data_IF_347813586237
#
_entry.id   IF_347813586237
#
_cell.length_a   1.000
_cell.length_b   1.000
_cell.length_c   1.000
_cell.angle_alpha   90.00
_cell.angle_beta   90.00
_cell.angle_gamma   90.00
#
_symmetry.space_group_name_H-M   'P 1'
#
loop_
_entity.id
_entity.type
_entity.pdbx_description
1 polymer ?
#
# COMPACT_ATOMS: atom_id res chain seq x y z
N UNK A 1 -40.51 2.25 35.09
CA UNK A 1 -39.96 1.69 34.15
C UNK A 1 -38.62 1.46 34.06
N UNK A 2 -38.53 0.40 33.34
CA UNK A 2 -36.63 -0.33 33.67
C UNK A 2 -36.03 0.74 32.74
N UNK A 3 -35.16 1.19 32.91
CA UNK A 3 -34.30 1.79 32.55
C UNK A 3 -33.43 1.02 31.24
N UNK A 4 -34.02 1.16 29.81
CA UNK A 4 -33.51 0.42 28.91
C UNK A 4 -31.95 0.83 28.38
N UNK A 5 -31.21 0.35 28.59
CA UNK A 5 -29.77 0.68 28.02
C UNK A 5 -29.29 0.15 26.86
N UNK A 6 -28.66 0.69 25.91
CA UNK A 6 -28.29 0.37 25.23
C UNK A 6 -27.25 -1.14 24.66
N UNK A 7 -27.11 -1.65 24.34
CA UNK A 7 -26.60 -3.36 24.51
C UNK A 7 -25.36 -3.52 23.22
N UNK A 8 -25.11 -4.48 23.20
CA UNK A 8 -24.21 -5.33 21.91
C UNK A 8 -24.88 -5.54 20.56
N UNK A 9 -26.16 -5.69 20.64
CA UNK A 9 -27.30 -5.62 19.64
C UNK A 9 -27.79 -4.12 18.95
N UNK A 10 -27.53 -3.34 19.90
CA UNK A 10 -28.26 -1.97 19.11
C UNK A 10 -27.14 -1.68 18.42
N UNK A 11 -26.02 -1.61 19.11
CA UNK A 11 -24.54 -1.03 18.39
C UNK A 11 -24.88 -2.28 16.99
N UNK A 12 -24.92 -3.19 17.37
CA UNK A 12 -24.13 -4.14 15.69
C UNK A 12 -25.22 -3.91 15.21
N UNK A 13 -26.66 -3.59 15.16
CA UNK A 13 -27.61 -2.90 14.54
C UNK A 13 -27.42 -1.66 13.56
N UNK A 14 -27.06 -0.71 14.61
CA UNK A 14 -26.24 0.40 13.60
C UNK A 14 -25.17 0.50 13.35
N UNK A 15 -24.14 -0.22 13.18
CA UNK A 15 -23.06 -0.23 12.23
C UNK A 15 -23.01 -0.45 11.18
N UNK A 16 -23.97 -2.24 11.29
CA UNK A 16 -24.51 -3.06 9.72
C UNK A 16 -25.58 -2.14 8.73
N UNK A 17 -26.30 -1.16 9.74
CA UNK A 17 -27.20 0.10 9.10
C UNK A 17 -26.32 1.03 8.28
N UNK A 18 -24.93 1.67 8.98
CA UNK A 18 -24.19 2.41 8.62
C UNK A 18 -23.48 1.85 6.96
N UNK A 19 -23.01 0.60 7.92
CA UNK A 19 -21.72 -0.05 6.65
C UNK A 19 -22.77 -0.29 5.10
N UNK A 20 -23.71 -0.42 5.49
CA UNK A 20 -24.79 -1.03 3.73
C UNK A 20 -25.18 0.09 3.13
N UNK A 21 -25.33 1.46 3.92
CA UNK A 21 -25.61 2.54 3.33
C UNK A 21 -24.33 2.60 2.79
N UNK A 22 -23.06 2.98 3.26
CA UNK A 22 -21.74 3.27 2.46
C UNK A 22 -21.18 2.65 1.53
N UNK A 23 -21.65 1.21 1.36
CA UNK A 23 -21.71 0.15 -0.23
C UNK A 23 -22.70 0.81 -0.82
N UNK A 24 -24.01 1.59 -0.82
CA UNK A 24 -24.74 1.98 -1.68
C UNK A 24 -23.98 2.78 -3.11
N UNK A 25 -22.89 3.81 -3.01
CA UNK A 25 -22.45 4.20 -4.04
C UNK A 25 -21.54 2.86 -4.89
N UNK A 26 -21.51 2.32 -4.32
CA UNK A 26 -20.71 1.10 -5.19
C UNK A 26 -18.81 1.78 -5.25
N UNK A 27 -18.65 3.15 -4.41
CA UNK A 27 -17.07 3.14 -3.85
C UNK A 27 -16.40 2.07 -3.15
N UNK A 28 -16.73 0.99 -2.18
CA UNK A 28 -16.13 -0.20 -1.81
C UNK A 28 -16.44 -1.43 -2.32
N UNK A 29 -15.38 -2.27 -2.35
CA UNK A 29 -15.25 -3.73 -3.11
C UNK A 29 -16.39 -4.55 -2.87
N UNK A 30 -16.95 -4.30 -1.45
CA UNK A 30 -17.74 -5.21 -0.70
C UNK A 30 -19.16 -4.81 -0.81
N UNK A 31 -20.23 -6.09 -0.97
CA UNK A 31 -21.16 -6.52 -1.45
C UNK A 31 -22.19 -5.69 -0.29
N UNK A 32 -22.15 -6.48 0.87
CA UNK A 32 -23.10 -6.11 1.96
C UNK A 32 -22.55 -6.31 3.22
N UNK A 33 -22.60 -5.54 4.26
CA UNK A 33 -22.46 -5.95 5.64
C UNK A 33 -23.87 -7.02 6.32
N UNK A 34 -23.54 -8.17 7.07
CA UNK A 34 -24.70 -8.58 8.03
C UNK A 34 -24.81 -9.75 8.92
N UNK A 35 -25.50 -10.01 9.97
CA UNK A 35 -25.24 -10.19 11.08
C UNK A 35 -25.38 -12.20 11.09
N UNK A 36 -25.63 -12.40 10.20
CA UNK A 36 -25.17 -13.60 9.58
C UNK A 36 -24.99 -13.93 8.12
N UNK A 37 -24.25 -15.40 7.81
CA UNK A 37 -24.51 -16.66 8.55
C UNK A 37 -23.84 -17.24 9.86
N UNK A 38 -24.30 -18.18 10.43
CA UNK A 38 -23.46 -19.13 11.45
C UNK A 38 -22.34 -19.69 10.22
N UNK A 39 -21.25 -19.54 11.24
CA UNK A 39 -20.25 -20.56 10.92
C UNK A 39 -20.08 -21.19 11.73
N UNK A 40 -19.54 -22.53 11.18
CA UNK A 40 -18.83 -23.83 11.92
C UNK A 40 -17.26 -23.74 11.93
N UNK A 41 -17.50 -23.58 13.54
CA UNK A 41 -15.72 -23.57 14.30
C UNK A 41 -15.69 -25.08 14.28
N UNK A 42 -16.38 -26.03 14.83
CA UNK A 42 -16.47 -27.59 14.72
C UNK A 42 -17.80 -28.18 14.46
N UNK A 43 -17.71 -29.49 14.22
CA UNK A 43 -18.80 -30.22 13.84
C UNK A 43 -19.79 -30.63 15.26
N UNK A 44 -19.48 -29.57 16.24
CA UNK A 44 -20.37 -29.72 16.98
C UNK A 44 -21.09 -27.67 17.88
N UNK A 45 -20.21 -26.97 17.20
CA UNK A 45 -20.13 -25.42 17.43
C UNK A 45 -19.93 -24.48 16.17
N UNK A 46 -21.24 -24.07 16.52
CA UNK A 46 -21.11 -22.97 15.51
C UNK A 46 -21.22 -21.73 15.82
N UNK A 47 -20.73 -20.78 15.90
CA UNK A 47 -20.00 -19.15 16.11
C UNK A 47 -20.82 -18.63 15.31
N UNK A 48 -21.18 -17.05 15.63
CA UNK A 48 -21.33 -16.11 14.72
C UNK A 48 -20.50 -14.72 14.73
N UNK A 49 -20.29 -14.18 13.52
CA UNK A 49 -19.52 -12.76 14.16
C UNK A 49 -20.73 -11.82 14.40
N UNK A 50 -20.22 -10.60 15.37
CA UNK A 50 -21.56 -9.74 15.12
C UNK A 50 -21.70 -8.88 14.12
N UNK A 51 -20.71 -8.38 12.87
CA UNK A 51 -20.84 -8.55 11.86
C UNK A 51 -19.89 -9.04 10.68
N UNK A 52 -20.42 -8.96 9.67
CA UNK A 52 -19.63 -9.88 8.54
C UNK A 52 -19.56 -9.19 7.47
N UNK A 53 -18.76 -8.54 6.64
CA UNK A 53 -18.59 -7.94 5.07
C UNK A 53 -17.89 -8.73 4.40
N UNK A 54 -19.12 -8.83 3.65
CA UNK A 54 -19.18 -9.67 2.25
C UNK A 54 -18.31 -9.29 1.39
N UNK A 55 -17.49 -9.78 0.29
CA UNK A 55 -17.29 -9.49 -1.43
C UNK A 55 -18.41 -10.02 -2.14
N UNK A 56 -18.70 -11.34 -1.70
CA UNK A 56 -20.08 -11.61 -2.69
C UNK A 56 -20.97 -12.77 -1.63
N UNK A 57 -22.07 -12.27 -1.44
CA UNK A 57 -22.68 -13.49 0.02
C UNK A 57 -23.74 -14.77 -0.60
N UNK A 58 -23.80 -14.61 -2.34
CA UNK A 58 -24.40 -15.56 -3.14
C UNK A 58 -23.06 -16.69 -3.03
N UNK A 59 -21.69 -16.13 -3.21
CA UNK A 59 -20.76 -17.10 -3.78
C UNK A 59 -20.06 -17.70 -1.77
N UNK A 60 -20.65 -16.99 -1.15
CA UNK A 60 -19.96 -17.65 0.89
C UNK A 60 -18.65 -16.73 0.75
N UNK A 61 -18.20 -15.15 -0.18
CA UNK A 61 -16.91 -14.82 0.29
C UNK A 61 -16.83 -13.68 0.82
N UNK A 62 -16.94 -13.76 2.45
CA UNK A 62 -16.36 -13.12 3.29
C UNK A 62 -15.08 -12.58 3.15
N UNK A 63 -14.91 -11.21 3.40
CA UNK A 63 -13.71 -10.96 4.01
C UNK A 63 -12.73 -10.44 5.37
N UNK A 64 -14.39 -10.05 6.05
CA UNK A 64 -14.01 -9.54 7.39
C UNK A 64 -15.05 -9.80 8.54
N UNK A 65 -14.56 -10.20 9.59
CA UNK A 65 -15.60 -9.90 10.48
C UNK A 65 -15.55 -9.22 12.21
N UNK A 66 -16.18 -9.12 12.17
CA UNK A 66 -16.09 -7.86 13.50
C UNK A 66 -16.52 -8.54 14.82
N UNK A 67 -16.38 -8.19 15.89
CA UNK A 67 -16.73 -8.63 16.84
C UNK A 67 -16.63 -7.07 18.10
N UNK A 68 -17.89 -6.56 18.21
CA UNK A 68 -18.40 -5.47 19.06
C UNK A 68 -18.92 -5.79 20.35
N UNK A 69 -18.04 -4.66 21.06
CA UNK A 69 -18.57 -4.76 22.49
C UNK A 69 -18.81 -3.51 22.91
N UNK A 70 -19.55 -3.08 24.02
CA UNK A 70 -19.68 -1.76 24.94
C UNK A 70 -17.74 -1.63 25.53
N UNK A 71 -18.11 -0.26 25.68
CA UNK A 71 -16.88 0.50 26.36
C UNK A 71 -15.89 -0.06 27.35
N UNK A 72 -16.48 -0.98 27.98
CA UNK A 72 -16.33 -1.95 29.20
C UNK A 72 -15.85 -2.98 29.32
N UNK A 73 -15.73 -3.11 28.09
CA UNK A 73 -14.41 -4.55 27.11
C UNK A 73 -13.56 -3.98 26.52
N UNK A 74 -12.45 -4.05 27.00
CA UNK A 74 -10.87 -3.97 25.97
C UNK A 74 -10.82 -4.56 24.96
N UNK A 75 -10.45 -3.87 23.85
CA UNK A 75 -10.78 -4.37 22.63
C UNK A 75 -9.44 -5.47 22.30
N UNK A 76 -8.43 -5.66 23.02
CA UNK A 76 -7.30 -6.04 23.42
C UNK A 76 -7.74 -7.82 23.92
N UNK A 77 -8.55 -7.54 24.65
CA UNK A 77 -9.06 -8.44 25.72
C UNK A 77 -8.84 -10.38 25.33
N UNK A 78 -8.33 -11.08 25.97
CA UNK A 78 -7.69 -12.22 25.28
C UNK A 78 -8.77 -12.99 24.75
N UNK A 79 -9.84 -13.21 25.76
CA UNK A 79 -10.67 -14.40 25.18
C UNK A 79 -12.09 -13.58 23.57
N UNK A 80 -11.52 -12.51 23.97
CA UNK A 80 -12.19 -11.91 22.55
C UNK A 80 -11.75 -12.12 21.62
N UNK A 81 -10.29 -11.83 21.65
CA UNK A 81 -9.58 -11.90 20.10
C UNK A 81 -9.23 -13.02 19.29
N UNK A 82 -9.35 -14.25 20.64
CA UNK A 82 -9.01 -15.40 20.17
C UNK A 82 -10.72 -16.22 19.32
N UNK A 83 -11.65 -15.61 20.30
CA UNK A 83 -12.86 -15.73 19.92
C UNK A 83 -13.13 -15.00 18.35
N UNK A 84 -13.16 -14.13 18.20
CA UNK A 84 -12.66 -13.26 16.87
C UNK A 84 -11.69 -14.00 15.62
N UNK A 85 -10.77 -14.06 15.99
CA UNK A 85 -9.31 -15.32 15.02
C UNK A 85 -10.64 -16.50 14.61
N UNK A 86 -11.07 -17.19 15.76
CA UNK A 86 -11.88 -18.53 15.47
C UNK A 86 -12.80 -18.37 14.52
N UNK A 87 -13.38 -17.31 14.78
CA UNK A 87 -14.69 -17.11 13.65
C UNK A 87 -14.25 -16.30 12.34
N UNK A 88 -12.87 -15.68 12.66
CA UNK A 88 -12.16 -15.02 10.92
C UNK A 88 -11.88 -16.13 10.20
N UNK A 89 -11.09 -17.30 10.49
CA UNK A 89 -10.53 -18.42 10.58
C UNK A 89 -11.61 -19.26 9.72
N UNK A 90 -12.61 -19.52 10.31
CA UNK A 90 -14.06 -20.54 10.12
C UNK A 90 -14.51 -19.89 8.72
N UNK A 91 -14.13 -18.74 8.60
CA UNK A 91 -14.84 -17.71 7.31
C UNK A 91 -13.94 -17.27 6.40
N UNK A 92 -12.74 -18.56 6.03
CA UNK A 92 -11.36 -17.82 5.18
C UNK A 92 -10.68 -16.69 5.38
N UNK A 93 -11.50 -15.69 6.32
CA UNK A 93 -11.47 -13.63 6.26
C UNK A 93 -9.47 -13.87 6.80
N UNK A 94 -9.24 -13.07 6.08
CA UNK A 94 -8.01 -12.51 6.42
C UNK A 94 -7.48 -11.38 7.39
N UNK A 95 -8.58 -10.66 8.25
CA UNK A 95 -8.69 -10.07 8.47
C UNK A 95 -10.01 -10.10 10.05
N UNK A 96 -9.47 -9.43 11.17
CA UNK A 96 -10.87 -8.90 11.45
C UNK A 96 -10.66 -7.75 12.47
N UNK A 97 -11.52 -7.30 13.06
CA UNK A 97 -11.86 -6.14 13.63
C UNK A 97 -12.62 -6.27 15.30
N UNK A 98 -11.87 -5.60 15.97
CA UNK A 98 -12.74 -5.36 17.20
C UNK A 98 -13.00 -4.29 17.54
N UNK A 99 -13.97 -3.99 18.27
CA UNK A 99 -14.20 -2.19 18.40
C UNK A 99 -15.40 -1.97 19.56
N UNK A 100 -15.21 -1.55 20.77
CA UNK A 100 -15.72 -1.41 22.16
C UNK A 100 -16.47 0.28 21.96
N UNK A 101 -16.84 0.44 21.00
CA UNK A 101 -17.52 1.75 20.70
C UNK A 101 -16.55 2.71 20.76
N UNK A 102 -15.51 2.57 21.51
CA UNK A 102 -14.44 3.71 21.81
C UNK A 102 -13.47 3.34 20.78
N UNK A 103 -12.89 2.31 21.28
CA UNK A 103 -11.63 1.86 20.80
C UNK A 103 -11.79 0.77 20.06
N UNK A 104 -11.25 0.97 19.02
CA UNK A 104 -10.93 -0.16 17.57
C UNK A 104 -9.53 -0.46 17.18
N UNK A 105 -9.60 -1.33 16.52
CA UNK A 105 -8.46 -2.34 15.84
C UNK A 105 -8.78 -3.45 14.86
N UNK A 106 -7.79 -2.93 13.84
CA UNK A 106 -7.74 -4.32 12.56
C UNK A 106 -6.45 -4.95 13.05
N UNK A 107 -7.29 -6.12 12.66
CA UNK A 107 -6.06 -7.19 12.88
C UNK A 107 -6.03 -8.54 11.75
N UNK A 108 -4.69 -8.62 11.47
CA UNK A 108 -5.07 -9.88 10.56
C UNK A 108 -4.97 -11.52 11.35
N UNK A 109 -6.00 -11.94 10.77
CA UNK A 109 -6.19 -13.60 11.01
C UNK A 109 -4.98 -14.07 11.29
N UNK A 110 -4.68 -15.15 12.36
CA UNK A 110 -3.26 -15.58 12.63
C UNK A 110 -3.91 -17.24 12.05
N UNK A 111 -2.53 -17.81 11.76
CA UNK A 111 -2.75 -19.32 11.21
C UNK A 111 -3.49 -20.00 12.54
N UNK A 112 -3.90 -21.22 11.80
CA UNK A 112 -4.84 -22.05 13.09
C UNK A 112 -3.76 -22.55 13.88
N UNK A 113 -2.51 -22.25 14.31
CA UNK A 113 -1.50 -23.23 15.17
C UNK A 113 -0.99 -21.31 15.93
N UNK A 114 -1.80 -20.67 16.02
CA UNK A 114 -0.90 -19.48 16.03
C UNK A 114 -2.31 -18.95 16.88
N UNK A 115 -1.40 -18.23 18.14
CA UNK A 115 -2.32 -17.18 18.86
C UNK A 115 -2.38 -15.84 18.29
N UNK A 116 -3.40 -15.07 18.70
CA UNK A 116 -3.86 -13.70 18.61
C UNK A 116 -2.58 -12.87 19.35
N UNK A 117 -1.66 -12.26 18.62
CA UNK A 117 -0.89 -11.52 19.47
C UNK A 117 -0.48 -10.18 19.31
N UNK A 118 0.31 -9.43 19.28
CA UNK A 118 0.23 -7.73 18.95
C UNK A 118 1.33 -8.15 17.78
N UNK A 119 2.16 -8.85 17.61
CA UNK A 119 2.46 -8.94 15.77
C UNK A 119 1.11 -9.16 14.45
N UNK A 120 -0.02 -9.26 15.14
CA UNK A 120 -1.03 -9.50 13.99
C UNK A 120 -1.77 -7.85 14.24
N UNK A 121 -1.60 -7.06 15.06
CA UNK A 121 -2.00 -5.83 15.09
C UNK A 121 -1.57 -5.33 13.64
N UNK A 122 -3.14 -4.49 13.28
CA UNK A 122 -2.51 -4.23 11.93
C UNK A 122 -2.62 -2.72 12.14
N UNK A 123 -3.73 -2.17 12.50
CA UNK A 123 -3.96 -0.68 13.00
C UNK A 123 -4.94 -0.78 14.37
N UNK A 124 -4.09 0.61 15.25
CA UNK A 124 -4.97 0.99 16.22
C UNK A 124 -5.41 2.08 16.17
N UNK A 125 -6.79 2.21 16.41
CA UNK A 125 -7.29 3.54 16.04
C UNK A 125 -7.39 4.68 17.11
N UNK A 126 -7.32 6.02 17.40
CA UNK A 126 -7.17 6.49 18.60
C UNK A 126 -8.58 6.30 19.66
N UNK A 127 -8.79 6.72 20.51
CA UNK A 127 -10.09 6.10 21.98
C UNK A 127 -11.13 7.97 20.81
N UNK A 128 -12.15 7.30 20.81
CA UNK A 128 -13.41 8.30 20.96
C UNK A 128 -13.49 8.62 22.12
N UNK A 129 -12.91 9.62 23.19
CA UNK A 129 -12.98 9.89 24.72
C UNK A 129 -14.62 10.53 24.93
N UNK A 130 -15.28 10.52 24.06
CA UNK A 130 -16.75 10.99 24.18
C UNK A 130 -17.75 9.95 24.57
N UNK A 131 -17.32 8.49 24.16
CA UNK A 131 -17.67 7.30 24.40
C UNK A 131 -17.38 7.10 25.65
N UNK A 132 -18.35 7.08 26.98
CA UNK A 132 -17.85 6.59 27.97
C UNK A 132 -18.60 5.57 28.27
N UNK A 133 -20.42 5.40 27.73
CA UNK A 133 -21.30 4.28 28.33
C UNK A 133 -22.00 3.52 27.05
N UNK A 134 -23.01 2.83 27.31
CA UNK A 134 -23.63 2.44 26.25
C UNK A 134 -24.51 2.92 25.27
N UNK A 135 -25.18 3.67 26.28
CA UNK A 135 -26.43 5.16 26.40
C UNK A 135 -25.58 6.09 25.12
N UNK A 136 -24.42 6.18 25.04
CA UNK A 136 -23.84 7.01 24.23
C UNK A 136 -24.48 6.70 22.66
N UNK A 137 -24.53 5.74 22.68
CA UNK A 137 -25.02 5.46 20.90
C UNK A 137 -26.47 6.16 20.69
N UNK A 138 -27.23 6.57 21.83
CA UNK A 138 -28.34 7.59 21.30
C UNK A 138 -28.40 8.62 21.35
N UNK A 139 -27.28 9.44 21.50
CA UNK A 139 -27.14 10.92 21.30
C UNK A 139 -26.43 10.81 19.91
N UNK A 140 -26.94 11.85 19.00
CA UNK A 140 -26.60 12.09 17.66
C UNK A 140 -25.38 12.55 17.71
N UNK A 141 -25.08 13.45 18.31
CA UNK A 141 -23.66 13.70 18.06
C UNK A 141 -22.46 12.50 18.30
N UNK A 142 -22.92 12.10 18.79
CA UNK A 142 -21.81 10.82 19.35
C UNK A 142 -22.55 9.82 18.42
N UNK A 143 -23.49 9.49 18.05
CA UNK A 143 -23.89 8.65 16.41
C UNK A 143 -22.58 8.83 15.37
N UNK A 144 -22.82 10.67 15.45
CA UNK A 144 -21.61 10.94 14.05
C UNK A 144 -20.66 10.87 13.97
N UNK A 145 -19.99 10.74 15.31
CA UNK A 145 -18.43 9.84 15.73
C UNK A 145 -18.24 8.46 15.60
N UNK A 146 -19.24 7.49 16.11
CA UNK A 146 -18.90 6.19 15.74
C UNK A 146 -19.42 6.28 14.25
N UNK A 147 -20.60 6.59 13.71
CA UNK A 147 -20.39 6.68 11.62
C UNK A 147 -19.24 6.89 11.23
N UNK A 148 -18.26 8.18 11.57
CA UNK A 148 -17.16 8.71 10.90
C UNK A 148 -16.06 7.48 11.43
N UNK A 149 -16.28 7.03 12.88
CA UNK A 149 -14.93 5.79 12.99
C UNK A 149 -15.44 4.74 12.00
N UNK A 150 -16.39 4.06 11.61
CA UNK A 150 -17.42 3.12 11.14
C UNK A 150 -16.27 3.51 9.24
N UNK A 151 -16.65 4.32 9.05
CA UNK A 151 -16.42 4.65 7.53
C UNK A 151 -15.07 4.71 7.44
N UNK A 152 -13.87 5.53 8.60
CA UNK A 152 -12.93 5.28 8.39
C UNK A 152 -11.97 3.76 8.95
N UNK A 153 -12.73 2.75 9.80
CA UNK A 153 -12.32 1.29 9.49
C UNK A 153 -12.75 0.85 8.30
N UNK A 154 -13.85 0.83 7.21
CA UNK A 154 -13.87 0.52 6.20
C UNK A 154 -12.46 1.19 5.17
N UNK A 155 -12.40 1.95 5.18
CA UNK A 155 -11.41 2.85 4.00
C UNK A 155 -10.17 1.74 4.00
N UNK A 156 -9.94 1.27 5.92
CA UNK A 156 -8.41 1.09 5.91
C UNK A 156 -8.54 -0.44 5.23
N UNK A 157 -10.02 -1.28 5.31
CA UNK A 157 -10.22 -2.37 5.18
C UNK A 157 -10.37 -2.53 3.22
N UNK A 158 -11.14 -1.62 3.03
CA UNK A 158 -11.11 -1.81 0.98
C UNK A 158 -9.63 -1.41 0.90
N UNK A 159 -8.36 -0.11 1.63
CA UNK A 159 -6.91 -0.31 1.07
C UNK A 159 -6.41 -2.32 1.24
N UNK A 160 -7.08 -2.39 2.37
CA UNK A 160 -6.34 -4.06 2.82
C UNK A 160 -6.69 -5.04 1.64
N UNK A 161 -8.16 -4.75 1.24
CA UNK A 161 -8.75 -5.54 -0.14
C UNK A 161 -7.62 -5.41 -1.24
N UNK A 162 -7.52 -4.08 -1.58
CA UNK A 162 -6.79 -3.65 -2.80
C UNK A 162 -5.47 -3.91 -3.10
N UNK A 163 -4.66 -3.50 -1.84
CA UNK A 163 -3.04 -3.77 -1.65
C UNK A 163 -2.80 -4.97 -0.66
N UNK A 164 -3.15 -5.25 -0.15
CA UNK A 164 -2.73 -6.50 0.76
C UNK A 164 -2.12 -6.08 2.37
N UNK A 165 -1.88 -4.66 2.62
CA UNK A 165 -1.87 -4.10 3.53
C UNK A 165 -2.27 -2.07 3.66
N UNK A 166 -1.58 -1.89 4.87
CA UNK A 166 -1.87 -0.41 4.74
C UNK A 166 -0.72 0.42 4.98
N UNK A 167 -1.34 1.28 4.77
CA UNK A 167 -0.70 2.95 4.63
C UNK A 167 -0.52 3.30 5.92
N UNK A 168 0.68 3.33 6.00
CA UNK A 168 0.89 3.73 7.91
C UNK A 168 1.69 4.77 7.84
N UNK A 169 1.83 5.64 6.62
CA UNK A 169 2.74 6.86 6.78
C UNK A 169 2.58 7.78 5.64
N UNK A 170 2.10 8.85 5.98
CA UNK A 170 1.89 10.05 4.83
C UNK A 170 3.08 10.75 4.37
N UNK A 171 3.20 10.89 3.15
CA UNK A 171 4.53 11.48 2.51
C UNK A 171 4.71 12.81 2.85
N UNK A 172 5.94 12.54 3.94
CA UNK A 172 6.86 13.42 4.09
C UNK A 172 7.45 13.67 2.75
N UNK A 173 7.97 15.12 2.22
CA UNK A 173 8.73 15.27 0.90
C UNK A 173 10.22 15.07 1.39
N UNK A 174 10.85 15.54 2.56
CA UNK A 174 11.74 15.32 3.14
C UNK A 174 12.26 14.08 3.16
N UNK A 175 11.86 13.44 4.24
CA UNK A 175 12.10 11.80 4.42
C UNK A 175 11.89 11.08 3.19
N UNK A 176 11.18 11.24 2.72
CA UNK A 176 10.79 10.65 1.48
C UNK A 176 11.84 11.02 0.32
N UNK A 177 12.49 11.66 0.22
CA UNK A 177 13.83 12.44 -0.70
C UNK A 177 14.99 11.16 0.00
N UNK A 178 15.02 12.05 1.40
CA UNK A 178 16.02 10.93 2.09
C UNK A 178 16.32 9.34 1.58
N UNK A 179 14.86 8.53 1.51
CA UNK A 179 15.02 7.21 1.20
C UNK A 179 15.57 7.08 -0.73
N UNK A 180 14.91 7.99 -1.16
CA UNK A 180 15.49 7.74 -2.81
C UNK A 180 16.69 7.81 -3.14
N UNK A 181 17.71 8.83 -2.37
CA UNK A 181 18.75 9.55 -1.91
C UNK A 181 19.41 8.57 -1.63
N UNK A 182 19.34 7.51 -0.33
CA UNK A 182 19.94 6.16 -0.35
C UNK A 182 19.74 4.97 -1.02
N UNK A 183 18.62 4.45 -1.26
CA UNK A 183 18.52 3.95 -2.44
C UNK A 183 18.75 3.95 -3.83
N UNK A 184 19.42 5.49 -4.46
CA UNK A 184 20.42 5.91 -5.71
C UNK A 184 22.01 5.51 -5.11
N UNK A 185 22.42 6.08 -3.91
CA UNK A 185 23.51 5.45 -3.36
C UNK A 185 23.93 3.86 -3.23
N UNK A 186 22.99 3.43 -2.97
CA UNK A 186 22.87 1.86 -2.85
C UNK A 186 23.09 1.03 -3.68
N UNK A 187 22.29 1.68 -5.11
CA UNK A 187 22.03 1.31 -6.74
C UNK A 187 22.85 1.47 -7.78
N UNK A 188 23.41 2.58 -7.04
CA UNK A 188 24.09 2.95 -8.11
C UNK A 188 25.80 2.46 -8.69
N UNK A 189 26.50 1.41 -7.72
CA UNK A 189 27.51 0.68 -8.43
C UNK A 189 26.95 -0.61 -9.17
N UNK A 190 25.92 -1.31 -8.70
CA UNK A 190 25.46 -2.14 -9.50
C UNK A 190 25.18 -1.69 -10.89
N UNK A 191 24.20 -0.78 -10.94
CA UNK A 191 23.51 -0.25 -12.35
C UNK A 191 25.23 0.30 -13.31
N UNK A 192 26.14 1.10 -13.05
CA UNK A 192 27.62 1.21 -13.29
C UNK A 192 28.08 0.04 -13.58
N UNK A 193 28.28 -0.92 -13.19
CA UNK A 193 29.52 -2.06 -13.66
C UNK A 193 28.58 -2.86 -14.86
N UNK A 194 26.87 -3.06 -14.51
CA UNK A 194 26.12 -3.25 -15.40
C UNK A 194 26.43 -2.81 -16.96
N UNK A 195 26.46 -1.39 -16.95
CA UNK A 195 26.45 -0.32 -17.83
C UNK A 195 27.93 -0.90 -18.85
N UNK A 196 28.86 -0.90 -17.55
CA UNK A 196 30.48 -0.72 -17.93
C UNK A 196 30.51 -2.11 -18.74
N UNK A 197 29.73 -3.34 -18.37
CA UNK A 197 30.11 -4.44 -18.87
C UNK A 197 29.30 -4.15 -19.81
N UNK A 198 28.14 -3.85 -20.47
CA UNK A 198 27.52 -3.80 -21.75
C UNK A 198 28.27 -2.86 -22.86
N UNK A 199 29.06 -1.96 -22.39
CA UNK A 199 29.35 -0.89 -23.06
C UNK A 199 30.87 -2.10 -23.97
N UNK A 200 31.37 -2.79 -22.80
CA UNK A 200 32.32 -3.40 -23.37
C UNK A 200 32.11 -5.04 -23.97
N UNK A 201 31.02 -5.53 -24.10
CA UNK A 201 30.31 -6.27 -24.78
C UNK A 201 30.28 -5.66 -26.88
N UNK A 202 29.87 -4.49 -26.65
CA UNK A 202 29.12 -4.21 -27.92
C UNK A 202 29.14 -2.18 -28.08
N UNK A 203 29.98 -2.44 -29.11
CA UNK A 203 30.15 -1.03 -30.10
C UNK A 203 28.93 -0.77 -30.64
N UNK A 204 28.36 -0.98 -31.08
CA UNK A 204 26.60 -0.22 -31.32
C UNK A 204 25.92 -0.02 -30.05
N UNK A 205 25.97 -0.56 -28.95
CA UNK A 205 25.39 0.07 -27.31
C UNK A 205 26.19 0.91 -26.89
N UNK A 206 27.55 0.77 -26.97
CA UNK A 206 28.35 1.68 -26.84
C UNK A 206 27.88 3.71 -28.17
N UNK A 207 27.74 3.50 -28.93
CA UNK A 207 27.98 4.99 -29.83
C UNK A 207 25.85 4.92 -29.53
N UNK A 208 25.35 4.40 -28.95
CA UNK A 208 23.73 4.54 -28.69
C UNK A 208 23.39 5.06 -27.37
N UNK A 209 24.87 4.99 -26.17
CA UNK A 209 24.99 5.68 -25.25
C UNK A 209 25.54 7.25 -25.46
N UNK A 210 26.29 7.28 -26.34
CA UNK A 210 26.69 8.75 -26.38
C UNK A 210 25.91 9.45 -26.99
N UNK A 211 24.97 8.75 -28.26
CA UNK A 211 24.07 9.15 -28.85
C UNK A 211 23.10 10.12 -27.99
N UNK A 212 22.44 8.77 -26.88
CA UNK A 212 21.87 9.29 -26.04
C UNK A 212 22.05 10.73 -24.78
N UNK A 213 23.40 10.51 -24.58
CA UNK A 213 24.11 11.17 -23.44
C UNK A 213 23.72 13.16 -24.07
N UNK A 214 24.58 12.96 -25.28
CA UNK A 214 24.48 13.93 -26.24
C UNK A 214 23.23 14.92 -26.61
N UNK A 215 21.87 13.78 -26.51
CA UNK A 215 20.59 14.60 -26.42
C UNK A 215 20.21 14.97 -25.35
N UNK A 216 20.40 14.38 -24.20
CA UNK A 216 20.24 14.87 -22.76
C UNK A 216 21.08 15.98 -21.84
N UNK A 217 22.39 16.39 -23.38
CA UNK A 217 23.15 17.79 -22.31
C UNK A 217 24.31 16.91 -21.75
N UNK A 218 24.48 15.92 -21.83
CA UNK A 218 25.46 15.24 -20.91
C UNK A 218 26.31 14.96 -21.94
N UNK A 219 28.18 16.18 -20.86
CA UNK A 219 28.84 16.14 -21.69
C UNK A 219 29.80 14.83 -22.11
N UNK A 220 30.25 14.78 -23.49
CA UNK A 220 30.19 13.29 -24.08
C UNK A 220 31.88 13.29 -24.39
N UNK A 221 32.78 14.54 -24.35
CA UNK A 221 34.15 14.74 -24.50
C UNK A 221 35.40 14.39 -23.85
N UNK A 222 34.46 14.20 -22.53
CA UNK A 222 35.52 13.84 -21.40
C UNK A 222 34.70 12.64 -20.67
N UNK A 223 34.54 11.37 -21.50
CA UNK A 223 33.71 10.38 -21.67
C UNK A 223 34.72 9.18 -20.23
N UNK A 224 35.32 9.68 -19.16
CA UNK A 224 35.84 9.63 -18.28
C UNK A 224 34.78 8.66 -17.23
N UNK A 225 35.36 7.71 -15.96
CA UNK A 225 34.74 7.62 -14.95
C UNK A 225 33.21 8.17 -14.44
N UNK A 226 33.65 9.63 -14.46
CA UNK A 226 32.25 10.79 -14.09
C UNK A 226 31.37 10.90 -14.85
N UNK A 227 31.41 10.36 -16.36
CA UNK A 227 30.46 10.55 -17.26
C UNK A 227 29.48 9.27 -17.19
N UNK A 228 30.60 8.43 -16.87
CA UNK A 228 29.99 7.00 -16.40
C UNK A 228 29.02 7.09 -15.27
N UNK A 229 29.30 7.63 -14.30
CA UNK A 229 28.74 7.68 -12.67
C UNK A 229 27.57 8.72 -12.88
N UNK A 230 27.44 9.46 -13.44
CA UNK A 230 26.63 10.23 -14.14
C UNK A 230 25.14 9.61 -14.73
N UNK A 231 25.56 9.47 -15.80
CA UNK A 231 24.80 8.23 -16.45
C UNK A 231 24.14 6.99 -15.61
N UNK A 232 24.78 6.39 -14.82
CA UNK A 232 24.48 5.48 -14.33
C UNK A 232 23.13 5.74 -13.38
N UNK A 233 23.70 7.19 -12.75
CA UNK A 233 22.36 7.89 -11.99
C UNK A 233 21.39 8.32 -12.57
N UNK A 234 21.25 8.36 -13.66
CA UNK A 234 20.33 8.97 -15.09
C UNK A 234 19.19 7.87 -14.99
N UNK A 235 19.89 6.72 -15.27
CA UNK A 235 19.61 5.30 -15.49
C UNK A 235 18.98 5.28 -14.17
N UNK A 236 19.41 5.71 -13.20
CA UNK A 236 18.08 5.06 -11.70
C UNK A 236 17.07 6.37 -11.48
N UNK A 237 17.11 7.05 -11.72
CA UNK A 237 16.48 8.31 -11.45
C UNK A 237 15.24 8.19 -12.31
N UNK A 238 15.49 7.62 -13.91
CA UNK A 238 14.54 7.17 -14.71
C UNK A 238 13.79 5.68 -14.32
N UNK A 239 14.50 4.59 -13.38
CA UNK A 239 13.82 3.69 -13.25
C UNK A 239 12.93 4.46 -11.76
N UNK A 240 13.24 4.98 -11.24
CA UNK A 240 12.41 5.65 -9.66
C UNK A 240 11.41 5.92 -10.17
N UNK A 241 11.65 7.15 -11.38
CA UNK A 241 10.45 7.69 -12.37
C UNK A 241 9.35 7.16 -12.42
N UNK A 242 9.39 5.98 -12.99
CA UNK A 242 8.77 5.16 -13.46
C UNK A 242 7.78 3.98 -12.53
N UNK A 243 8.77 4.03 -11.12
CA UNK A 243 8.65 3.34 -10.13
C UNK A 243 7.13 4.24 -9.23
N UNK A 244 7.69 5.67 -9.05
CA UNK A 244 6.46 6.46 -8.68
C UNK A 244 5.91 7.04 -9.17
N UNK A 245 5.68 6.79 -10.56
CA UNK A 245 4.15 6.80 -11.27
C UNK A 245 3.42 5.85 -11.49
N UNK A 246 4.45 4.38 -11.47
CA UNK A 246 3.47 3.64 -11.33
C UNK A 246 2.77 2.97 -10.11
N UNK A 247 3.28 3.46 -8.79
CA UNK A 247 2.57 3.51 -7.54
C UNK A 247 1.61 4.29 -7.37
N UNK A 248 1.65 5.65 -8.30
CA UNK A 248 0.80 6.45 -7.55
C UNK A 248 -0.37 6.49 -8.69
N UNK A 249 -0.32 5.66 -10.12
CA UNK A 249 -1.04 5.74 -10.91
C UNK A 249 -2.50 4.15 -10.64
N UNK A 250 -1.66 3.08 -9.29
CA UNK A 250 -2.29 2.34 -8.75
C UNK A 250 -3.70 2.39 -7.96
N UNK A 251 -2.88 3.33 -7.67
CA UNK A 251 -3.50 4.53 -6.49
C UNK A 251 -5.43 4.99 -7.09
N UNK A 252 -5.35 5.17 -8.70
CA UNK A 252 -6.69 5.08 -8.88
C UNK A 252 -7.19 4.21 -10.02
N UNK A 253 -6.57 3.15 -10.10
CA UNK A 253 -6.89 1.95 -10.58
C UNK A 253 -6.50 0.55 -9.95
N UNK A 254 -7.86 0.10 -9.19
CA UNK A 254 -7.48 -0.76 -8.98
C UNK A 254 -7.07 -2.26 -9.51
N UNK A 255 -7.24 -2.50 -10.49
CA UNK A 255 -7.03 -3.35 -11.49
C UNK A 255 -5.69 -3.38 -12.03
N UNK A 256 -4.85 -2.62 -11.51
CA UNK A 256 -2.83 -2.69 -11.65
C UNK A 256 -2.79 -3.42 -10.43
N UNK A 257 -1.71 -4.46 -10.66
CA UNK A 257 -1.08 -5.29 -10.43
C UNK A 257 -0.11 -4.69 -9.11
N UNK A 258 -0.08 -4.95 -7.95
CA UNK A 258 1.02 -4.52 -6.83
C UNK A 258 2.19 -4.64 -7.81
N UNK A 259 2.72 -3.74 -7.11
CA UNK A 259 4.46 -3.62 -7.45
C UNK A 259 5.08 -4.38 -6.83
N UNK A 260 5.80 -5.87 -6.75
CA UNK A 260 6.25 -6.49 -5.93
C UNK A 260 7.58 -7.32 -6.75
N UNK A 261 8.37 -7.28 -6.04
CA UNK A 261 9.75 -8.25 -6.83
C UNK A 261 9.82 -9.62 -5.93
N UNK A 262 9.21 -9.54 -4.83
CA UNK A 262 9.36 -10.57 -3.74
C UNK A 262 9.38 -12.14 -4.03
N UNK A 263 9.83 -13.20 -4.02
CA UNK A 263 9.85 -14.30 -4.43
C UNK A 263 10.14 -14.45 -6.40
N UNK A 264 10.85 -13.00 -6.95
CA UNK A 264 11.37 -13.34 -8.24
C UNK A 264 13.16 -13.31 -8.36
N UNK A 265 13.20 -14.40 -9.39
CA UNK A 265 14.60 -15.04 -9.50
C UNK A 265 15.44 -13.51 -10.42
N UNK A 266 16.44 -13.40 -9.15
CA UNK A 266 17.14 -12.13 -9.65
C UNK A 266 17.63 -11.43 -11.29
N UNK A 267 17.56 -12.90 -11.95
CA UNK A 267 18.02 -13.07 -13.77
C UNK A 267 16.80 -12.67 -14.55
N UNK A 268 15.66 -12.76 -13.86
CA UNK A 268 14.54 -12.07 -14.53
C UNK A 268 13.48 -10.74 -13.98
N UNK A 269 14.94 -10.45 -13.13
CA UNK A 269 13.90 -8.61 -12.74
C UNK A 269 13.51 -8.15 -13.73
N UNK A 270 14.36 -7.62 -14.72
CA UNK A 270 14.30 -6.51 -15.75
C UNK A 270 12.79 -7.13 -17.09
N UNK A 271 12.40 -8.47 -16.77
CA UNK A 271 11.52 -8.81 -17.81
C UNK A 271 10.15 -8.58 -16.81
N UNK A 272 10.27 -9.01 -15.65
CA UNK A 272 9.38 -8.08 -14.50
C UNK A 272 9.01 -6.47 -14.36
N UNK A 273 10.00 -5.96 -14.16
CA UNK A 273 10.01 -4.73 -14.46
C UNK A 273 9.36 -4.27 -15.47
N UNK A 274 9.47 -4.52 -16.68
CA UNK A 274 9.34 -4.44 -18.44
C UNK A 274 7.33 -4.59 -18.22
N UNK A 275 7.13 -6.17 -17.72
CA UNK A 275 5.66 -6.08 -17.80
C UNK A 275 5.12 -4.88 -16.94
N UNK A 276 5.21 -4.65 -15.50
CA UNK A 276 4.83 -3.36 -14.78
C UNK A 276 4.51 -2.55 -15.92
N UNK A 277 5.78 -2.04 -16.26
CA UNK A 277 5.78 -0.97 -16.88
C UNK A 277 5.27 -0.89 -18.54
N UNK A 278 4.88 -1.97 -18.86
CA UNK A 278 4.22 -2.19 -20.18
C UNK A 278 2.46 -2.31 -19.77
N UNK A 279 2.16 -2.67 -18.93
CA UNK A 279 0.98 -2.58 -18.22
C UNK A 279 0.26 -0.92 -17.99
N UNK A 280 1.92 -0.23 -17.16
CA UNK A 280 0.96 1.22 -16.87
C UNK A 280 1.10 1.59 -18.77
N UNK A 281 1.95 1.44 -19.73
CA UNK A 281 1.93 2.20 -20.79
C UNK A 281 0.69 1.81 -21.36
N UNK A 282 0.26 0.93 -21.36
CA UNK A 282 -1.56 0.57 -22.04
C UNK A 282 -2.59 1.29 -21.86
N UNK A 283 -2.36 2.26 -20.61
CA UNK A 283 -3.45 3.24 -19.54
C UNK A 283 -3.72 4.50 -19.92
N UNK A 284 -2.57 4.82 -20.45
CA UNK A 284 -2.30 5.80 -20.57
C UNK A 284 -1.21 7.15 -20.64
N UNK A 285 -0.24 7.02 -19.46
CA UNK A 285 0.92 7.38 -19.74
C UNK A 285 2.04 6.77 -20.39
N UNK A 286 1.68 6.83 -21.95
CA UNK A 286 2.78 6.22 -22.32
C UNK A 286 4.51 7.23 -22.76
N UNK A 287 4.25 8.71 -22.49
CA UNK A 287 5.48 9.36 -22.39
C UNK A 287 6.64 9.47 -21.23
N UNK A 288 5.98 8.81 -19.77
CA UNK A 288 6.66 7.94 -18.99
C UNK A 288 6.94 6.81 -19.08
N UNK A 289 6.50 5.98 -19.36
CA UNK A 289 6.82 4.57 -19.68
C UNK A 289 7.23 3.69 -21.30
N UNK A 290 7.22 4.70 -22.38
CA UNK A 290 8.53 4.57 -23.25
C UNK A 290 9.59 4.43 -23.10
N UNK A 291 10.08 3.37 -23.93
CA UNK A 291 11.30 2.60 -23.72
C UNK A 291 12.60 3.78 -24.57
N UNK A 292 13.63 3.92 -23.65
CA UNK A 292 14.52 4.88 -24.28
C UNK A 292 15.75 4.28 -23.68
N UNK A 293 16.96 4.89 -24.00
CA UNK A 293 18.38 4.44 -24.08
C UNK A 293 18.11 3.28 -22.47
N UNK A 294 18.62 4.40 -21.46
CA UNK A 294 18.13 3.77 -19.86
C UNK A 294 17.57 2.69 -20.04
N UNK A 295 16.77 2.14 -20.42
CA UNK A 295 15.67 0.63 -20.09
C UNK A 295 16.69 -0.35 -20.89
N UNK A 296 17.40 -0.20 -21.23
CA UNK A 296 18.46 -1.07 -22.03
C UNK A 296 19.25 -1.99 -21.46
N UNK A 297 19.82 -0.61 -20.28
CA UNK A 297 21.02 -1.26 -19.23
C UNK A 297 19.96 -2.64 -18.61
N UNK A 298 20.63 -3.93 -18.51
CA UNK A 298 20.18 -4.69 -17.88
C UNK A 298 20.35 -4.44 -16.44
N UNK A 299 18.92 -5.01 -15.26
CA UNK A 299 19.38 -4.29 -14.14
C UNK A 299 19.84 -5.46 -13.68
N UNK A 300 20.95 -5.50 -12.96
CA UNK A 300 22.02 -6.01 -12.11
C UNK A 300 21.68 -7.06 -11.18
N UNK A 301 21.37 -8.22 -11.25
CA UNK A 301 21.27 -9.65 -10.29
C UNK A 301 21.59 -8.88 -8.59
N UNK A 302 22.75 -8.30 -8.48
CA UNK A 302 23.23 -7.83 -7.20
C UNK A 302 22.40 -6.49 -6.96
N UNK A 303 21.73 -5.94 -7.22
CA UNK A 303 20.91 -4.63 -7.17
C UNK A 303 19.78 -5.08 -6.97
N UNK A 304 19.33 -5.98 -7.13
CA UNK A 304 17.62 -6.65 -6.74
C UNK A 304 17.47 -6.35 -5.19
N UNK A 305 17.91 -6.90 -4.16
CA UNK A 305 17.47 -6.57 -2.86
C UNK A 305 17.66 -5.30 -2.37
N UNK A 306 18.41 -4.55 -2.66
CA UNK A 306 18.51 -2.80 -2.78
C UNK A 306 17.09 -2.34 -3.31
N UNK A 307 16.85 -2.95 -4.63
CA UNK A 307 15.74 -2.46 -5.16
C UNK A 307 14.19 -2.86 -4.37
N UNK A 308 13.98 -3.92 -4.17
CA UNK A 308 13.12 -4.70 -3.47
C UNK A 308 13.19 -3.63 -1.83
N UNK A 309 13.85 -3.71 -1.40
CA UNK A 309 14.12 -2.99 0.35
C UNK A 309 13.24 -1.92 -0.16
N UNK A 310 13.49 -0.87 -0.95
CA UNK A 310 13.17 0.38 -1.25
C UNK A 310 11.94 0.23 -1.62
N UNK A 311 11.51 -0.85 -2.42
CA UNK A 311 9.72 -0.86 -3.06
C UNK A 311 9.21 -1.69 -1.69
N UNK A 312 9.48 -2.14 -0.46
CA UNK A 312 8.90 -2.30 0.45
C UNK A 312 9.07 -0.98 1.82
N UNK A 313 10.04 -0.39 1.39
CA UNK A 313 10.04 1.12 1.93
C UNK A 313 8.81 1.76 1.52
N UNK A 314 8.72 2.49 -0.03
CA UNK A 314 7.83 3.25 -0.81
C UNK A 314 6.30 2.46 -0.13
N UNK A 315 6.24 1.15 0.07
CA UNK A 315 4.77 0.80 0.04
C UNK A 315 4.07 1.06 1.23
N UNK A 316 5.16 1.59 2.73
CA UNK A 316 4.72 2.59 3.77
C UNK A 316 4.23 3.15 3.50
N UNK A 317 3.90 3.77 2.47
CA UNK A 317 3.54 5.88 2.16
C UNK A 317 2.62 5.00 1.51
N UNK A 318 1.91 6.10 2.18
CA UNK A 318 0.29 6.94 1.77
C UNK A 318 0.02 7.39 0.24
N UNK A 319 0.51 7.22 -0.80
CA UNK A 319 0.54 7.80 -2.32
C UNK A 319 -0.99 8.40 -2.50
N UNK A 320 -2.00 8.20 -1.61
CA UNK A 320 -3.54 8.64 -1.70
C UNK A 320 -3.85 10.01 -1.21
N UNK A 321 -2.56 10.71 -0.03
CA UNK A 321 -2.60 11.76 0.16
C UNK A 321 -1.48 12.57 0.00
N UNK A 322 -0.63 12.10 -1.72
CA UNK A 322 0.72 12.95 -1.80
C UNK A 322 -0.05 13.89 -2.83
N UNK A 323 0.36 15.09 -2.62
CA UNK A 323 0.08 16.12 -3.31
C UNK A 323 0.27 16.11 -4.89
N UNK A 324 0.06 16.35 -5.73
CA UNK A 324 0.27 16.51 -7.37
C UNK A 324 1.85 16.79 -7.48
N UNK A 325 1.85 18.17 -6.87
CA UNK A 325 3.24 18.27 -7.18
C UNK A 325 4.78 17.63 -6.08
N UNK A 326 4.36 16.82 -5.22
CA UNK A 326 5.12 16.43 -4.58
C UNK A 326 6.35 15.36 -5.45
N UNK A 327 6.02 14.61 -6.68
CA UNK A 327 6.59 13.52 -7.73
C UNK A 327 7.67 14.77 -8.28
N UNK A 328 6.78 15.71 -8.78
CA UNK A 328 8.16 17.02 -9.38
C UNK A 328 9.40 17.49 -7.86
N UNK A 329 8.54 17.82 -7.23
CA UNK A 329 9.30 18.61 -5.68
C UNK A 329 10.16 17.13 -5.45
N UNK A 330 10.16 15.98 -5.58
CA UNK A 330 10.86 15.24 -5.26
C UNK A 330 11.93 14.66 -6.18
N UNK A 331 11.72 14.72 -7.57
CA UNK A 331 13.00 14.57 -7.96
C UNK A 331 14.03 16.10 -8.64
N UNK A 332 12.95 16.88 -8.10
CA UNK A 332 13.99 18.12 -8.51
C UNK A 332 14.96 18.45 -6.89
N UNK A 333 14.49 17.71 -5.85
CA UNK A 333 15.38 17.73 -4.44
C UNK A 333 16.26 16.50 -4.55
N UNK A 334 15.61 15.33 -5.56
CA UNK A 334 16.69 13.97 -5.59
C UNK A 334 18.23 14.35 -6.75
N UNK A 335 17.75 14.99 -7.74
CA UNK A 335 18.86 15.21 -8.70
C UNK A 335 19.52 16.61 -7.88
N UNK A 336 20.95 16.10 -8.18
CA UNK A 336 22.23 17.76 -6.94
C UNK A 336 21.68 18.52 -8.18
N UNK A 337 21.99 19.83 -7.68
CA UNK A 337 21.64 21.29 -8.33
C UNK A 337 22.70 21.30 -9.45
N UNK A 338 24.25 20.73 -9.16
CA UNK A 338 25.12 20.99 -10.14
C UNK A 338 24.75 19.76 -11.06
N UNK A 339 24.27 18.84 -10.97
CA UNK A 339 23.63 17.93 -12.29
C UNK A 339 23.03 18.16 -12.90
N UNK A 340 21.25 18.70 -12.21
CA UNK A 340 20.65 19.22 -13.06
C UNK A 340 21.29 20.82 -13.76
N UNK A 341 21.70 21.83 -13.20
CA UNK A 341 22.56 22.87 -14.32
C UNK A 341 23.45 22.26 -15.25
N UNK A 342 23.82 21.07 -15.30
CA UNK A 342 24.29 20.78 -16.24
C UNK A 342 23.96 20.15 -17.34
N UNK A 343 22.35 19.66 -17.31
CA UNK A 343 21.64 19.01 -17.90
C UNK A 343 20.39 19.82 -18.35
N UNK A 344 20.11 21.15 -17.70
CA UNK A 344 19.88 21.86 -18.19
C UNK A 344 17.81 21.41 -17.92
N UNK A 345 18.07 20.80 -16.76
CA UNK A 345 16.89 19.99 -16.24
C UNK A 345 16.27 21.65 -15.26
N UNK A 346 15.33 22.47 -15.91
CA UNK A 346 14.69 22.95 -14.68
C UNK A 346 12.69 22.29 -14.46
N UNK A 347 12.53 21.85 -13.79
CA UNK A 347 10.86 21.79 -13.52
C UNK A 347 10.16 23.19 -13.49
N UNK A 348 9.14 23.13 -14.31
CA UNK A 348 8.31 24.43 -14.40
C UNK A 348 7.27 24.11 -13.00
N UNK A 349 7.32 24.82 -12.50
CA UNK A 349 6.13 24.90 -11.53
C UNK A 349 4.81 24.84 -11.96
#
# INVERSE_FOLDING_TARGET
MPDIKANENEFRGQVISWLNEFFKDGSYPFEVASSDPSVKVSEKKTKFPDVQIWLNRKAHQGFCGWELKTPATPVDDQELLNNAAEKARAMHADYFVTWNMRDAVIWRTPNWTEEVSRIHRLKTYAPISQIINPDDLWVVSKQELLKARAKEILNDLSTLHREGHLHLIDVDSTFFVHELSEAVKNLWPHIHKSLISEIGKSATFKNALFNWAARQGIATYEAGEAFFETVSRQIIYRLFGKILFYLTLRRFRSDIPKFDLHGVNPAKVDKKLKEYFDIARQIDYQAVFEEDFPDRVPFPPSGVESLTNLLDNLNKYNFSHMPQDVVGNVFEKLIPPEERHSLGQYFTN
#
